data_IF_182419241822
#
_entry.id   IF_182419241822
#
_cell.length_a   1.000
_cell.length_b   1.000
_cell.length_c   1.000
_cell.angle_alpha   90.00
_cell.angle_beta   90.00
_cell.angle_gamma   90.00
#
_symmetry.space_group_name_H-M   'P 1'
#
loop_
_entity.id
_entity.type
_entity.pdbx_description
1 polymer ?
#
# COMPACT_ATOMS: atom_id res chain seq x y z
N UNK A 1 8.10 11.52 18.24
CA UNK A 1 7.59 10.02 18.66
C UNK A 1 6.59 9.80 18.26
N UNK A 2 6.30 8.33 18.01
CA UNK A 2 5.37 8.27 17.66
C UNK A 2 4.39 7.17 18.96
N UNK A 3 3.09 7.65 19.45
CA UNK A 3 2.62 7.49 20.46
C UNK A 3 2.27 5.70 19.99
N UNK A 4 2.17 4.88 21.10
CA UNK A 4 2.06 3.21 20.93
C UNK A 4 0.88 3.29 20.59
N UNK A 5 -0.40 3.84 21.01
CA UNK A 5 -1.39 4.55 21.02
C UNK A 5 -2.17 4.42 19.32
N UNK A 6 -1.01 4.89 18.35
CA UNK A 6 -1.16 5.47 16.82
C UNK A 6 -0.61 3.84 16.17
N UNK A 7 0.08 3.17 16.62
CA UNK A 7 0.94 2.16 15.83
C UNK A 7 -0.56 1.02 16.24
N UNK A 8 -0.84 0.52 17.37
CA UNK A 8 -1.98 -0.54 17.38
C UNK A 8 -3.00 -0.31 16.53
N UNK A 9 -3.44 1.14 16.43
CA UNK A 9 -4.47 1.24 14.98
C UNK A 9 -4.21 1.19 14.21
N UNK A 10 -3.10 1.12 13.55
CA UNK A 10 -2.40 1.03 12.08
C UNK A 10 -1.90 -0.25 11.95
N UNK A 11 -1.53 -1.28 12.98
CA UNK A 11 -0.96 -2.52 12.92
C UNK A 11 -2.15 -3.38 11.58
N UNK A 12 -3.69 -3.39 12.40
CA UNK A 12 -4.27 -4.47 11.51
C UNK A 12 -4.14 -3.57 9.95
N UNK A 13 -4.50 -2.71 9.99
CA UNK A 13 -4.64 -1.89 8.96
C UNK A 13 -3.80 -1.98 7.67
N UNK A 14 -2.84 -2.12 8.47
CA UNK A 14 -0.94 -2.48 7.75
C UNK A 14 -0.91 -4.18 7.40
N UNK A 15 -1.19 -5.01 8.39
CA UNK A 15 -1.25 -6.21 7.94
C UNK A 15 -2.62 -6.80 6.80
N UNK A 16 -3.72 -6.26 7.01
CA UNK A 16 -5.04 -6.50 6.50
C UNK A 16 -4.01 -6.15 4.54
N UNK A 17 -3.78 -4.89 4.09
CA UNK A 17 -3.40 -4.25 2.91
C UNK A 17 -2.22 -5.54 2.82
N UNK A 18 -0.95 -5.69 3.56
CA UNK A 18 0.18 -6.14 3.43
C UNK A 18 -0.25 -8.24 2.80
N UNK A 19 -1.41 -8.85 3.64
CA UNK A 19 -1.80 -9.72 3.35
C UNK A 19 -2.48 -9.74 1.95
N UNK A 20 -3.51 -9.14 1.79
CA UNK A 20 -4.00 -8.74 0.51
C UNK A 20 -3.02 -8.64 -0.87
N UNK A 21 -2.25 -7.52 -1.00
CA UNK A 21 -1.05 -7.13 -1.84
C UNK A 21 -0.19 -9.05 -1.92
N UNK A 22 -0.12 -9.78 -1.11
CA UNK A 22 0.89 -10.92 -1.37
C UNK A 22 -0.27 -11.86 -1.87
N UNK A 23 -1.49 -11.79 -1.34
CA UNK A 23 -2.42 -12.39 -1.86
C UNK A 23 -2.91 -11.99 -3.53
N UNK A 24 -2.40 -11.52 -4.08
CA UNK A 24 -2.39 -10.29 -5.64
C UNK A 24 -1.56 -11.12 -6.08
N UNK A 25 -0.02 -10.94 -5.53
CA UNK A 25 1.43 -11.17 -6.01
C UNK A 25 0.99 -12.89 -6.23
N UNK A 26 0.56 -13.49 -5.69
CA UNK A 26 0.41 -14.80 -5.60
C UNK A 26 -0.42 -15.40 -6.68
N UNK A 27 -1.71 -14.78 -6.86
CA UNK A 27 -2.74 -14.49 -7.53
C UNK A 27 -1.90 -14.50 -8.97
N UNK A 28 -1.20 -13.21 -9.02
CA UNK A 28 -1.15 -12.83 -10.32
C UNK A 28 0.30 -13.77 -11.14
N UNK A 29 0.90 -14.44 -10.24
CA UNK A 29 2.04 -15.56 -10.28
C UNK A 29 1.12 -16.98 -11.15
N UNK A 30 0.27 -17.30 -9.91
CA UNK A 30 -0.95 -18.58 -10.71
C UNK A 30 -1.62 -18.33 -11.96
N UNK A 31 -2.29 -16.88 -12.12
CA UNK A 31 -2.79 -16.31 -12.86
C UNK A 31 -1.64 -16.29 -14.28
N UNK A 32 -0.50 -16.08 -14.15
CA UNK A 32 0.60 -16.28 -15.50
C UNK A 32 0.54 -17.39 -15.83
N UNK A 33 0.48 -18.30 -15.32
CA UNK A 33 1.40 -19.67 -15.77
C UNK A 33 0.36 -20.44 -16.84
N UNK A 34 -1.00 -20.03 -16.88
CA UNK A 34 -1.65 -20.88 -18.41
C UNK A 34 -2.77 -19.64 -18.64
N UNK A 35 -2.99 -18.49 -18.01
CA UNK A 35 -4.26 -17.26 -18.60
C UNK A 35 -4.19 -16.63 -19.27
N UNK A 36 -2.83 -16.13 -19.42
CA UNK A 36 -2.42 -14.65 -20.34
C UNK A 36 -3.00 -13.75 -19.90
N UNK A 37 -3.56 -13.14 -18.36
CA UNK A 37 -3.89 -12.33 -17.83
C UNK A 37 -3.46 -11.28 -17.95
N UNK A 38 -3.80 -10.03 -18.38
CA UNK A 38 -2.91 -8.88 -18.87
C UNK A 38 -2.96 -8.32 -17.30
N UNK A 39 -1.27 -8.27 -17.08
CA UNK A 39 -0.36 -7.83 -15.96
C UNK A 39 -1.05 -5.97 -15.08
N UNK A 40 -2.01 -5.53 -15.97
CA UNK A 40 -2.42 -3.99 -16.03
C UNK A 40 -3.53 -3.52 -14.38
N UNK A 41 -4.43 -4.52 -14.41
CA UNK A 41 -5.39 -4.44 -13.40
C UNK A 41 -5.18 -4.74 -12.29
N UNK A 42 -4.28 -5.59 -11.93
CA UNK A 42 -3.21 -6.13 -11.08
C UNK A 42 -2.64 -4.71 -10.11
N UNK A 43 -2.16 -4.00 -11.02
CA UNK A 43 -1.39 -2.57 -10.75
C UNK A 43 -2.43 -1.65 -10.17
N UNK A 44 -3.72 -1.43 -10.72
CA UNK A 44 -4.48 -0.49 -11.05
C UNK A 44 -5.14 -1.33 -9.14
N UNK A 45 -5.41 -1.83 -8.89
CA UNK A 45 -5.55 -2.71 -7.79
C UNK A 45 -4.85 -2.52 -6.61
N UNK A 46 -3.70 -3.08 -6.61
CA UNK A 46 -2.37 -2.49 -5.65
C UNK A 46 -2.41 -0.81 -5.38
N UNK A 47 -2.22 0.05 -6.74
CA UNK A 47 -2.53 1.05 -6.32
C UNK A 47 -3.74 2.34 -5.90
N UNK A 48 -4.36 1.30 -5.67
CA UNK A 48 -5.72 1.81 -4.71
C UNK A 48 -6.15 1.47 -3.36
N UNK A 49 -5.14 0.19 -3.32
CA UNK A 49 -4.87 -0.43 -2.06
C UNK A 49 -3.82 0.68 -1.80
N UNK A 50 -2.84 1.08 -2.36
CA UNK A 50 -1.99 2.16 -1.49
C UNK A 50 -2.48 3.40 -0.76
N UNK A 51 -3.38 3.90 -2.18
CA UNK A 51 -4.42 5.02 -1.62
C UNK A 51 -4.98 5.07 -0.67
N UNK A 52 -5.87 4.00 -0.22
CA UNK A 52 -7.18 3.63 0.19
C UNK A 52 -6.25 3.85 2.00
N UNK A 53 -4.55 2.56 2.21
CA UNK A 53 -4.17 2.84 3.19
C UNK A 53 -3.54 4.28 3.71
N UNK A 54 -3.15 4.88 2.51
CA UNK A 54 -2.95 6.20 3.32
C UNK A 54 -3.79 7.07 3.75
N UNK A 55 -5.03 6.86 2.51
CA UNK A 55 -6.76 7.76 3.32
C UNK A 55 -6.91 7.45 4.95
N UNK A 56 -6.88 5.84 5.16
CA UNK A 56 -7.56 5.70 6.09
C UNK A 56 -6.77 5.72 7.53
N UNK A 57 -5.44 5.22 7.16
CA UNK A 57 -4.26 5.70 8.63
C UNK A 57 -4.02 7.19 8.75
N UNK A 58 -4.08 8.01 7.59
CA UNK A 58 -4.46 9.49 7.79
C UNK A 58 -5.55 9.98 8.77
N UNK A 59 -6.79 9.12 8.73
CA UNK A 59 -8.07 9.68 9.14
C UNK A 59 -7.59 9.08 10.81
N UNK A 60 -7.15 8.04 11.05
CA UNK A 60 -7.32 7.45 12.30
C UNK A 60 -6.37 7.65 13.17
N UNK A 61 -5.17 8.45 12.28
CA UNK A 61 -3.97 8.86 13.20
C UNK A 61 -3.30 10.45 12.68
N UNK A 62 -2.63 10.97 11.92
CA UNK A 62 -2.65 12.19 11.06
C UNK A 62 -1.89 11.99 9.82
N UNK A 63 -1.98 12.98 9.58
CA UNK A 63 -1.18 12.84 7.73
C UNK A 63 0.38 12.05 7.59
N UNK A 64 0.76 12.23 8.89
CA UNK A 64 2.46 12.24 9.23
C UNK A 64 2.59 10.34 8.83
N UNK A 65 1.53 9.80 9.51
CA UNK A 65 0.72 8.33 10.25
C UNK A 65 0.07 7.43 8.82
N UNK A 66 -0.16 8.14 8.20
CA UNK A 66 -0.78 8.00 7.12
C UNK A 66 0.42 7.80 5.55
N UNK A 67 1.60 8.73 5.77
CA UNK A 67 2.51 8.33 4.59
C UNK A 67 3.37 7.35 5.34
N UNK A 68 3.64 7.20 6.79
CA UNK A 68 4.23 6.20 7.17
C UNK A 68 4.03 4.71 6.69
N UNK A 69 2.47 4.67 6.90
CA UNK A 69 1.92 3.24 7.04
C UNK A 69 1.95 3.36 5.50
N UNK A 70 2.12 3.76 4.70
CA UNK A 70 2.28 3.26 3.10
C UNK A 70 3.17 3.18 2.66
N UNK A 71 4.36 3.63 3.45
CA UNK A 71 5.50 3.78 2.67
C UNK A 71 5.94 2.24 3.27
N UNK A 72 5.53 1.64 5.11
CA UNK A 72 5.44 0.36 5.06
C UNK A 72 5.46 -0.32 4.52
N UNK A 73 3.75 -0.47 3.68
CA UNK A 73 2.91 -1.36 2.80
C UNK A 73 3.94 -1.49 1.77
N UNK A 74 4.20 0.01 0.85
CA UNK A 74 5.24 -0.14 0.08
C UNK A 74 6.11 -1.20 0.27
N UNK A 75 7.25 -1.09 1.01
CA UNK A 75 8.11 -1.69 1.63
C UNK A 75 7.63 -3.31 1.84
N UNK A 76 6.94 -3.47 2.46
CA UNK A 76 6.42 -5.04 2.60
C UNK A 76 5.84 -5.62 1.67
N UNK A 77 5.01 -5.40 0.77
CA UNK A 77 4.54 -5.68 -0.69
C UNK A 77 5.84 -6.09 -1.59
N UNK A 78 6.65 -4.76 -1.58
CA UNK A 78 8.14 -4.66 -2.66
C UNK A 78 8.64 -6.23 -2.30
N UNK A 79 8.95 -6.31 -0.84
CA UNK A 79 9.92 -7.41 -0.79
C UNK A 79 8.90 -8.97 -0.26
N UNK A 80 7.93 -9.27 0.39
CA UNK A 80 7.44 -10.00 0.80
C UNK A 80 6.06 -10.83 -0.05
N UNK A 81 6.18 -9.83 -1.07
CA UNK A 81 5.05 -10.84 -2.64
C UNK A 81 5.99 -11.09 -3.52
N UNK A 82 7.05 -10.50 -4.12
CA UNK A 82 8.53 -11.36 -5.24
C UNK A 82 8.93 -12.83 -3.90
N UNK A 83 8.59 -12.47 -2.86
CA UNK A 83 9.37 -13.78 -1.75
C UNK A 83 8.31 -14.98 -1.67
N UNK A 84 6.75 -14.60 -1.76
CA UNK A 84 5.78 -15.76 -1.61
C UNK A 84 5.64 -15.80 -3.43
N UNK A 85 5.73 -15.13 -4.37
CA UNK A 85 5.97 -15.74 -5.45
C UNK A 85 7.13 -16.69 -5.98
N UNK A 86 8.60 -16.35 -5.74
CA UNK A 86 9.50 -17.73 -5.48
C UNK A 86 8.85 -19.00 -4.76
N UNK A 87 8.38 -19.23 -3.73
CA UNK A 87 8.21 -19.79 -3.02
C UNK A 87 7.20 -20.82 -3.80
N UNK A 88 6.39 -20.25 -4.95
CA UNK A 88 5.48 -20.38 -5.70
C UNK A 88 5.73 -21.23 -6.68
N UNK A 89 6.78 -20.82 -7.35
CA UNK A 89 7.25 -21.63 -8.37
C UNK A 89 7.74 -21.17 -9.62
N UNK A 90 7.24 -20.14 -9.67
CA UNK A 90 8.39 -18.88 -10.95
C UNK A 90 8.83 -18.46 -10.87
N UNK A 91 9.01 -17.39 -9.52
CA UNK A 91 9.42 -16.14 -9.22
C UNK A 91 8.86 -15.10 -10.64
N UNK A 92 8.67 -14.01 -10.19
CA UNK A 92 8.28 -12.75 -11.16
C UNK A 92 9.47 -12.71 -12.21
N UNK A 93 9.37 -12.80 -13.22
CA UNK A 93 10.64 -13.78 -13.98
C UNK A 93 12.04 -14.49 -13.92
N UNK A 94 12.04 -15.29 -14.79
CA UNK A 94 13.26 -15.88 -14.57
C UNK A 94 14.64 -15.38 -14.51
N UNK A 95 14.70 -14.82 -13.43
CA UNK A 95 16.02 -14.22 -13.52
C UNK A 95 15.89 -14.25 -11.82
N UNK A 96 17.45 -15.07 -11.92
CA UNK A 96 18.36 -15.88 -11.24
C UNK A 96 18.41 -14.27 -10.15
N UNK A 97 18.79 -14.72 -8.83
CA UNK A 97 19.17 -13.74 -7.91
C UNK A 97 20.57 -13.08 -8.15
N UNK A 98 21.09 -13.20 -9.20
CA UNK A 98 22.15 -13.08 -9.38
C UNK A 98 22.72 -11.81 -9.59
N UNK A 99 21.54 -10.56 -10.05
CA UNK A 99 21.40 -9.16 -9.95
C UNK A 99 20.73 -8.49 -8.77
N UNK A 100 21.58 -8.06 -7.78
CA UNK A 100 20.94 -7.39 -6.41
C UNK A 100 20.17 -5.75 -6.95
N UNK A 101 20.96 -5.28 -7.99
CA UNK A 101 20.49 -4.25 -8.59
C UNK A 101 18.90 -4.15 -8.87
N UNK A 102 18.81 -4.83 -9.33
CA UNK A 102 17.55 -5.05 -10.58
C UNK A 102 16.54 -5.41 -9.35
N UNK A 103 16.74 -6.11 -8.36
CA UNK A 103 15.66 -6.48 -6.80
C UNK A 103 16.06 -5.19 -6.23
N UNK A 104 16.44 -4.36 -6.09
CA UNK A 104 16.51 -3.00 -4.78
C UNK A 104 15.84 -2.28 -5.75
N UNK A 105 15.82 -2.11 -7.42
CA UNK A 105 15.06 -1.04 -8.10
C UNK A 105 13.37 -1.15 -8.65
N UNK A 106 13.56 -2.54 -8.38
CA UNK A 106 11.40 -3.05 -8.16
C UNK A 106 11.50 -2.80 -6.79
N UNK A 107 11.77 -3.42 -5.32
CA UNK A 107 11.47 -2.91 -4.69
C UNK A 107 11.55 -1.33 -4.10
N UNK A 108 12.61 -0.69 -4.90
CA UNK A 108 12.67 1.15 -4.37
C UNK A 108 11.45 1.39 -5.61
N UNK A 109 11.41 0.83 -6.86
CA UNK A 109 9.86 1.64 -7.58
C UNK A 109 8.40 1.86 -7.04
N UNK A 110 8.27 0.34 -6.33
CA UNK A 110 6.78 0.24 -5.83
C UNK A 110 6.91 0.97 -4.24
N UNK A 111 7.57 1.18 -3.57
CA UNK A 111 7.49 1.43 -2.31
C UNK A 111 7.41 3.40 -2.52
N UNK A 112 8.49 3.65 -3.31
CA UNK A 112 8.17 4.92 -4.33
C UNK A 112 6.73 5.41 -4.59
N UNK A 113 6.33 4.40 -5.56
CA UNK A 113 4.82 4.57 -6.01
C UNK A 113 3.68 4.28 -5.15
N UNK A 114 4.24 3.45 -3.76
CA UNK A 114 3.21 3.20 -2.96
C UNK A 114 3.41 4.51 -1.96
N UNK A 115 4.50 4.90 -1.62
CA UNK A 115 4.07 6.47 -0.67
C UNK A 115 4.01 7.58 -1.41
N UNK A 116 3.63 7.86 -3.10
CA UNK A 116 3.08 8.57 -3.47
C UNK A 116 1.75 8.38 -3.85
N UNK A 117 1.29 7.35 -4.06
CA UNK A 117 -0.39 7.35 -3.88
C UNK A 117 -1.14 7.22 -2.41
N UNK A 118 0.05 6.98 -1.26
CA UNK A 118 -0.25 6.93 0.13
C UNK A 118 -0.59 8.48 0.46
N UNK A 119 0.50 9.20 0.01
CA UNK A 119 0.52 11.02 0.35
C UNK A 119 -0.79 11.37 -0.39
N UNK A 120 -0.95 10.84 -1.79
CA UNK A 120 -2.38 11.55 -1.91
C UNK A 120 -3.29 11.23 -1.47
N UNK A 121 -3.59 10.17 -0.96
CA UNK A 121 -4.70 9.37 -0.17
C UNK A 121 -4.59 10.30 0.92
N UNK A 122 -3.56 10.24 1.82
CA UNK A 122 -3.55 11.05 2.99
C UNK A 122 -4.27 12.65 3.08
N UNK A 123 -3.45 13.18 1.96
CA UNK A 123 -4.02 15.01 1.64
C UNK A 123 -5.55 14.53 1.07
N UNK A 124 -6.01 13.66 0.38
CA UNK A 124 -7.51 14.09 0.12
C UNK A 124 -8.24 13.80 0.98
N UNK A 125 -7.48 13.03 1.98
CA UNK A 125 -8.14 12.31 3.38
C UNK A 125 -8.36 13.75 4.47
N UNK A 126 -7.24 14.45 4.72
CA UNK A 126 -6.89 15.63 5.44
C UNK A 126 -7.70 16.45 4.85
N UNK A 127 -7.93 16.82 4.18
CA UNK A 127 -8.74 17.98 2.90
C UNK A 127 -10.24 17.82 3.21
N UNK A 128 -10.65 16.55 3.17
CA UNK A 128 -12.00 16.25 3.30
C UNK A 128 -12.22 16.06 4.73
N UNK A 129 -11.26 16.19 5.66
CA UNK A 129 -11.67 16.39 7.20
C UNK A 129 -11.79 18.00 7.42
N UNK A 130 -11.02 18.45 6.85
CA UNK A 130 -10.45 20.36 6.75
C UNK A 130 -12.30 20.76 6.64
N UNK A 131 -12.90 20.15 5.08
CA UNK A 131 -14.53 20.39 4.68
C UNK A 131 -15.28 20.04 5.79
N UNK A 132 -15.27 19.43 6.43
CA UNK A 132 -16.35 18.52 6.97
C UNK A 132 -16.64 19.16 8.38
N UNK A 133 -15.38 19.90 9.06
CA UNK A 133 -14.79 20.65 10.19
C UNK A 133 -15.50 22.05 10.09
N UNK A 134 -15.22 22.79 8.41
CA UNK A 134 -15.79 24.00 8.16
C UNK A 134 -17.43 23.52 7.95
N UNK A 135 -18.04 23.07 7.52
CA UNK A 135 -19.65 22.84 7.42
C UNK A 135 -20.66 22.87 8.34
N UNK A 136 -19.86 21.63 9.45
CA UNK A 136 -20.62 21.44 11.27
C UNK A 136 -20.31 23.08 11.89
N UNK A 137 -19.39 23.62 11.58
CA UNK A 137 -19.69 25.18 12.33
C UNK A 137 -20.38 26.28 11.84
N UNK A 138 -21.31 25.53 10.76
CA UNK A 138 -22.42 26.28 9.99
C UNK A 138 -23.83 26.32 10.87
N UNK A 139 -23.57 24.97 12.05
CA UNK A 139 -24.75 24.75 12.53
C UNK A 139 -25.06 25.82 13.81
N UNK A 140 -25.18 26.67 13.79
CA UNK A 140 -25.82 27.93 14.71
C UNK A 140 -25.83 27.54 15.99
N UNK A 141 -25.56 27.38 17.32
CA UNK A 141 -26.17 27.54 18.37
C UNK A 141 -27.64 28.03 18.62
N UNK A 142 -28.95 27.43 18.79
CA UNK A 142 -29.94 28.18 19.22
C UNK A 142 -29.65 28.63 20.47
#
# INVERSE_FOLDING_TARGET
>A
MIERRQVRRMTPVILAAVALLVALDAMGELAGQPLGFPYLPLGVVSLLIYLSVGAICSWRTSFGGGLLAAAVVGVLAGTVGPLVAWLIGSGPVAQDVTEPRIFAYRVAFVTATAAAAGFIGAAAASWLERRRAVRSSGVVPR
#
